data_IF_325417262364
#
_entry.id   IF_325417262364
#
_cell.length_a   1.000
_cell.length_b   1.000
_cell.length_c   1.000
_cell.angle_alpha   90.00
_cell.angle_beta   90.00
_cell.angle_gamma   90.00
#
_symmetry.space_group_name_H-M   'P 1'
#
loop_
_entity.id
_entity.type
_entity.pdbx_description
1 polymer ?
#
# COMPACT_ATOMS: atom_id res chain seq x y z
N UNK A 1 -68.72 55.61 22.44
CA UNK A 1 -67.69 55.41 22.12
C UNK A 1 -67.43 54.37 22.40
N UNK A 2 -65.82 54.10 21.42
CA UNK A 2 -64.96 53.03 21.12
C UNK A 2 -65.52 51.54 21.82
N UNK A 3 -65.11 51.10 20.25
CA UNK A 3 -65.06 49.55 20.30
C UNK A 3 -64.02 48.80 20.60
N UNK A 4 -63.64 47.57 21.60
CA UNK A 4 -63.07 46.75 21.68
C UNK A 4 -62.28 46.03 20.67
N UNK A 5 -61.45 45.80 19.66
CA UNK A 5 -61.35 44.56 19.19
C UNK A 5 -60.64 43.88 20.18
N UNK A 6 -61.18 42.33 20.46
CA UNK A 6 -60.04 41.35 21.00
C UNK A 6 -58.81 40.64 19.93
N UNK A 7 -58.14 40.89 19.98
CA UNK A 7 -56.93 40.20 19.02
C UNK A 7 -56.65 38.78 19.42
N UNK A 8 -56.63 37.68 19.09
CA UNK A 8 -56.62 36.12 19.21
C UNK A 8 -54.46 36.89 19.30
N UNK A 9 -53.83 36.14 19.91
CA UNK A 9 -52.75 36.02 19.93
C UNK A 9 -52.00 34.51 19.53
N UNK A 10 -51.91 34.28 18.12
CA UNK A 10 -51.76 32.88 18.06
C UNK A 10 -50.19 33.05 18.08
N UNK A 11 -49.69 32.62 19.20
CA UNK A 11 -48.30 31.57 18.89
C UNK A 11 -48.14 30.78 18.32
N UNK A 12 -47.01 31.23 17.19
CA UNK A 12 -46.54 29.81 16.39
C UNK A 12 -45.06 29.76 17.19
N UNK A 13 -45.07 28.32 17.60
CA UNK A 13 -43.46 28.13 18.25
C UNK A 13 -43.33 27.28 17.00
N UNK A 14 -42.53 27.80 16.17
CA UNK A 14 -41.68 27.08 15.16
C UNK A 14 -40.58 26.64 16.08
N UNK A 15 -40.75 24.82 15.79
CA UNK A 15 -39.70 24.38 16.30
C UNK A 15 -38.11 24.22 15.03
N UNK A 16 -37.64 24.54 15.43
CA UNK A 16 -36.12 24.29 15.05
C UNK A 16 -35.91 23.19 15.27
N UNK A 17 -35.90 22.08 14.20
CA UNK A 17 -35.27 20.84 13.60
C UNK A 17 -33.77 20.88 13.78
N UNK A 18 -32.85 21.10 14.85
CA UNK A 18 -31.38 21.39 14.13
C UNK A 18 -31.21 19.62 13.94
N UNK A 19 -31.15 19.25 12.67
CA UNK A 19 -30.26 18.64 12.29
C UNK A 19 -28.99 17.91 12.58
N UNK A 20 -29.07 17.18 13.42
CA UNK A 20 -27.89 16.35 13.73
C UNK A 20 -27.03 15.52 12.48
N UNK A 21 -26.06 16.41 12.12
CA UNK A 21 -25.36 15.12 11.43
C UNK A 21 -25.05 14.48 11.92
N UNK A 22 -25.49 12.94 12.03
CA UNK A 22 -24.93 12.08 12.39
C UNK A 22 -23.53 11.80 11.49
N UNK A 23 -22.10 12.04 12.09
CA UNK A 23 -21.08 12.10 11.42
C UNK A 23 -21.32 10.48 11.46
N UNK A 24 -21.34 9.05 10.37
CA UNK A 24 -21.42 8.00 10.26
C UNK A 24 -20.16 7.78 10.58
N UNK A 25 -20.01 7.08 11.90
CA UNK A 25 -18.68 6.78 12.29
C UNK A 25 -17.68 6.31 11.49
N UNK A 26 -16.64 6.39 10.98
CA UNK A 26 -16.14 5.98 10.12
C UNK A 26 -16.00 4.65 9.74
N UNK A 27 -16.11 3.46 8.58
CA UNK A 27 -15.92 2.32 8.95
C UNK A 27 -14.71 1.75 9.39
N UNK A 28 -15.07 0.96 10.24
CA UNK A 28 -13.66 0.53 11.06
C UNK A 28 -12.52 -0.81 10.01
N UNK A 29 -11.70 -0.50 9.56
CA UNK A 29 -10.77 -1.64 9.43
C UNK A 29 -11.45 -3.39 9.31
N UNK A 30 -11.79 -4.01 8.48
CA UNK A 30 -11.87 -5.26 8.70
C UNK A 30 -10.75 -6.19 8.23
N UNK A 31 -10.65 -7.61 9.41
CA UNK A 31 -9.61 -8.39 9.04
C UNK A 31 -10.11 -9.28 7.79
N UNK A 32 -8.93 -9.49 6.96
CA UNK A 32 -9.24 -9.93 5.42
C UNK A 32 -9.04 -11.66 5.64
N UNK A 33 -8.52 -12.22 6.49
CA UNK A 33 -8.49 -13.47 7.27
C UNK A 33 -9.35 -13.32 8.77
N UNK A 34 -10.40 -13.64 8.85
CA UNK A 34 -11.06 -13.04 10.68
C UNK A 34 -10.92 -14.62 11.11
N UNK A 35 -10.74 -15.78 10.57
CA UNK A 35 -10.43 -16.96 11.25
C UNK A 35 -8.83 -17.69 11.60
N UNK A 36 -7.73 -16.34 10.66
CA UNK A 36 -6.10 -16.79 11.38
C UNK A 36 -5.72 -16.54 12.42
N UNK A 37 -5.14 -17.81 12.89
CA UNK A 37 -4.19 -17.60 13.91
C UNK A 37 -3.73 -16.10 14.00
N UNK A 38 -3.29 -15.74 15.67
CA UNK A 38 -3.11 -14.10 16.04
C UNK A 38 -1.90 -14.14 15.42
N UNK A 39 -1.47 -13.43 14.77
CA UNK A 39 0.23 -13.42 14.66
C UNK A 39 0.94 -12.49 15.57
N UNK A 40 2.02 -13.24 15.47
CA UNK A 40 3.38 -12.94 15.78
C UNK A 40 4.52 -12.25 15.22
N UNK A 41 6.01 -12.20 16.14
CA UNK A 41 6.86 -11.30 15.81
C UNK A 41 7.30 -11.83 14.46
N UNK A 42 7.08 -13.32 14.16
CA UNK A 42 7.44 -13.66 13.22
C UNK A 42 6.61 -14.22 12.07
N UNK A 43 5.22 -14.15 12.14
CA UNK A 43 4.35 -14.48 11.19
C UNK A 43 3.43 -13.61 10.84
N UNK A 44 3.88 -12.52 10.36
CA UNK A 44 2.82 -11.18 9.93
C UNK A 44 3.18 -11.42 8.35
N UNK A 45 1.67 -11.16 8.15
CA UNK A 45 1.39 -11.36 7.03
C UNK A 45 1.28 -9.47 6.62
N UNK A 46 1.52 -9.12 5.17
CA UNK A 46 1.48 -8.32 5.01
C UNK A 46 1.67 -7.98 3.48
N UNK A 47 1.50 -6.56 2.20
CA UNK A 47 1.39 -6.48 1.30
C UNK A 47 0.38 -7.47 0.07
N UNK A 48 -0.69 -7.77 0.98
CA UNK A 48 -2.03 -8.03 0.21
C UNK A 48 -2.77 -7.11 -1.21
N UNK A 49 -2.35 -7.76 -1.79
CA UNK A 49 -2.73 -7.02 -3.61
C UNK A 49 -3.89 -8.17 -4.50
N UNK A 50 -4.42 -7.31 -5.22
CA UNK A 50 -5.58 -8.05 -6.00
C UNK A 50 -5.34 -7.86 -7.17
N UNK A 51 -5.60 -8.91 -8.34
CA UNK A 51 -5.69 -8.80 -9.54
C UNK A 51 -6.70 -7.73 -10.13
N UNK A 52 -6.91 -7.28 -11.52
CA UNK A 52 -7.71 -6.13 -12.10
C UNK A 52 -9.09 -7.21 -11.97
N UNK A 53 -9.26 -8.35 -12.18
CA UNK A 53 -10.30 -9.24 -12.30
C UNK A 53 -10.67 -9.20 -10.60
N UNK A 54 -10.27 -8.59 -10.00
CA UNK A 54 -10.88 -8.89 -8.10
C UNK A 54 -11.13 -10.20 -7.85
N UNK A 55 -10.09 -11.47 -8.64
CA UNK A 55 -10.61 -12.91 -8.52
C UNK A 55 -9.50 -13.67 -8.19
N UNK A 56 -7.84 -12.87 -7.81
CA UNK A 56 -7.15 -13.26 -7.35
C UNK A 56 -6.63 -12.56 -6.71
N UNK A 57 -6.01 -13.19 -5.10
CA UNK A 57 -5.61 -11.84 -4.63
C UNK A 57 -3.64 -12.84 -3.64
N UNK A 58 -2.93 -11.85 -3.74
CA UNK A 58 -1.70 -12.59 -3.01
C UNK A 58 -1.27 -11.50 -2.27
N UNK A 59 -0.28 -11.91 -0.89
CA UNK A 59 -0.03 -11.23 0.16
C UNK A 59 1.64 -12.39 0.43
N UNK A 60 2.68 -11.13 0.81
CA UNK A 60 3.52 -11.97 1.66
C UNK A 60 3.30 -12.56 3.07
N UNK A 61 4.02 -13.43 3.75
CA UNK A 61 3.82 -13.69 4.97
C UNK A 61 5.24 -14.40 5.35
N UNK A 62 5.27 -13.97 6.75
CA UNK A 62 6.56 -14.40 7.31
C UNK A 62 6.20 -15.59 7.55
N UNK A 63 7.15 -16.50 7.84
CA UNK A 63 7.32 -18.38 8.65
C UNK A 63 8.95 -18.17 9.33
N UNK A 64 9.04 -17.78 10.70
CA UNK A 64 10.49 -17.12 11.56
C UNK A 64 11.45 -16.21 10.62
N UNK A 65 12.34 -17.08 9.73
CA UNK A 65 13.80 -16.10 9.16
C UNK A 65 13.03 -16.27 7.76
N UNK A 66 11.93 -16.91 7.06
CA UNK A 66 11.51 -16.98 5.74
C UNK A 66 10.31 -16.43 5.42
N UNK A 67 10.27 -15.85 4.18
CA UNK A 67 8.98 -14.90 3.64
C UNK A 67 8.47 -15.74 2.59
N UNK A 68 7.19 -15.83 2.40
CA UNK A 68 6.59 -16.82 1.43
C UNK A 68 5.42 -15.98 0.73
N UNK A 69 5.32 -16.56 -0.14
CA UNK A 69 3.89 -15.40 -0.86
C UNK A 69 2.63 -16.84 -1.25
N UNK A 70 1.59 -16.05 -0.55
CA UNK A 70 0.35 -16.88 -1.06
C UNK A 70 -0.79 -16.04 -1.44
N UNK A 71 -1.32 -17.55 -2.06
CA UNK A 71 -2.59 -16.46 -3.26
C UNK A 71 -4.43 -17.29 -2.62
N UNK A 72 -5.03 -16.07 -2.80
CA UNK A 72 -6.18 -16.64 -2.48
C UNK A 72 -7.21 -16.60 -4.09
N UNK A 73 -8.33 -17.54 -4.06
CA UNK A 73 -8.79 -17.20 -5.59
C UNK A 73 -10.32 -16.97 -4.74
N UNK A 74 -10.87 -15.82 -5.69
CA UNK A 74 -12.14 -15.79 -5.56
C UNK A 74 -13.31 -16.89 -6.26
N UNK A 75 -13.95 -17.82 -5.31
CA UNK A 75 -15.75 -18.45 -6.24
C UNK A 75 -16.64 -17.96 -5.27
N UNK A 76 -17.44 -17.40 -6.27
CA UNK A 76 -18.45 -16.35 -6.18
C UNK A 76 -18.46 -15.39 -5.23
N UNK A 77 -19.11 -15.44 -3.99
CA UNK A 77 -18.49 -14.31 -2.70
C UNK A 77 -17.65 -14.71 -1.57
N UNK A 78 -17.30 -16.20 -1.86
CA UNK A 78 -15.84 -16.65 -0.84
C UNK A 78 -14.81 -16.63 -1.53
N UNK A 79 -13.78 -16.63 -0.89
CA UNK A 79 -12.11 -16.51 -0.97
C UNK A 79 -11.91 -17.89 -0.88
N UNK A 80 -11.47 -18.59 -1.31
CA UNK A 80 -10.25 -19.99 -1.04
C UNK A 80 -9.31 -20.04 0.60
N UNK A 81 -9.19 -20.36 0.90
CA UNK A 81 -8.19 -20.67 2.20
C UNK A 81 -6.34 -20.10 1.12
N UNK A 82 -5.56 -19.77 1.94
CA UNK A 82 -4.47 -19.30 1.43
C UNK A 82 -3.44 -20.65 1.00
N UNK A 83 -3.07 -20.27 -0.51
CA UNK A 83 -2.33 -21.36 -0.60
C UNK A 83 -0.97 -20.79 -1.37
N UNK A 84 0.29 -21.90 -0.67
CA UNK A 84 1.98 -20.66 -0.47
C UNK A 84 2.13 -21.33 -2.62
N UNK A 85 2.32 -19.82 -2.83
CA UNK A 85 2.98 -19.88 -4.50
C UNK A 85 4.78 -20.68 -3.73
N UNK A 86 5.13 -21.10 -5.08
CA UNK A 86 6.60 -21.50 -5.42
C UNK A 86 7.07 -20.46 -6.36
N UNK A 87 7.61 -19.53 -5.74
CA UNK A 87 8.31 -19.07 -6.79
C UNK A 87 9.86 -18.45 -6.59
N UNK A 88 10.79 -18.33 -6.82
CA UNK A 88 11.92 -18.56 -7.14
C UNK A 88 12.28 -17.77 -5.88
N UNK A 89 12.69 -18.37 -5.03
CA UNK A 89 13.63 -17.59 -3.61
C UNK A 89 14.67 -18.90 -2.61
N UNK A 90 15.67 -17.82 -2.25
CA UNK A 90 16.06 -18.55 -1.01
C UNK A 90 15.59 -18.56 0.39
N UNK A 91 15.50 -17.55 0.72
CA UNK A 91 14.34 -16.75 1.95
C UNK A 91 13.28 -15.73 1.70
N UNK A 92 13.46 -15.04 0.77
CA UNK A 92 12.75 -13.88 0.90
C UNK A 92 11.74 -13.77 -0.25
N UNK A 93 10.80 -13.89 -0.36
CA UNK A 93 10.03 -12.65 -1.19
C UNK A 93 8.98 -11.80 -0.30
N UNK A 94 9.78 -10.84 -0.67
CA UNK A 94 9.20 -9.14 -0.35
C UNK A 94 7.39 -8.97 -0.87
N UNK A 95 6.99 -7.69 -0.44
CA UNK A 95 5.59 -7.41 -0.85
C UNK A 95 5.38 -7.23 -2.06
N UNK A 96 4.43 -8.26 -2.49
CA UNK A 96 3.59 -8.67 -3.73
C UNK A 96 3.17 -7.32 -4.68
N UNK A 97 2.68 -6.88 -5.78
CA UNK A 97 2.05 -6.00 -6.56
C UNK A 97 1.44 -6.47 -7.63
N UNK A 98 0.10 -6.82 -7.57
CA UNK A 98 -0.58 -6.62 -9.05
C UNK A 98 -0.26 -5.18 -9.92
N UNK A 99 -0.07 -5.76 -10.88
CA UNK A 99 0.18 -4.26 -11.70
C UNK A 99 -1.18 -3.74 -12.65
N UNK A 100 -1.22 -2.37 -12.28
CA UNK A 100 -2.66 -1.93 -13.11
C UNK A 100 -2.12 -1.76 -14.41
N UNK A 101 -1.09 -1.83 -15.18
CA UNK A 101 -0.77 -1.98 -17.08
C UNK A 101 -1.05 -2.79 -17.30
N UNK A 102 -0.74 -3.74 -16.55
CA UNK A 102 -0.83 -4.99 -17.56
C UNK A 102 -0.67 -6.68 -16.30
N UNK A 103 -1.35 -7.61 -16.76
CA UNK A 103 -1.63 -8.77 -16.14
C UNK A 103 -0.60 -9.53 -15.25
N UNK A 104 0.56 -8.96 -14.71
CA UNK A 104 1.63 -9.38 -13.94
C UNK A 104 1.73 -9.33 -12.27
N UNK A 105 2.58 -9.95 -11.88
CA UNK A 105 1.99 -9.60 -10.53
C UNK A 105 3.85 -9.38 -10.36
N UNK A 106 4.76 -8.09 -9.76
CA UNK A 106 5.76 -7.25 -9.19
C UNK A 106 6.07 -8.31 -8.31
N UNK A 107 7.07 -8.89 -7.44
CA UNK A 107 7.58 -8.82 -6.33
C UNK A 107 8.98 -8.91 -6.28
N UNK A 108 9.61 -8.76 -4.76
CA UNK A 108 11.58 -8.67 -4.98
C UNK A 108 11.29 -10.09 -4.25
N UNK A 109 12.53 -10.93 -4.32
CA UNK A 109 12.97 -11.96 -4.48
C UNK A 109 14.63 -12.03 -4.22
N UNK A 110 15.24 -13.12 -3.18
CA UNK A 110 16.64 -13.66 -3.23
C UNK A 110 16.91 -14.61 -3.51
N UNK A 111 16.53 -14.77 -4.57
CA UNK A 111 16.56 -16.28 -5.79
C UNK A 111 17.75 -15.85 -6.54
N UNK A 112 18.54 -16.89 -6.21
CA UNK A 112 19.95 -17.01 -7.30
C UNK A 112 20.22 -16.53 -8.91
N UNK A 113 20.61 -15.54 -9.07
CA UNK A 113 20.91 -15.42 -10.52
C UNK A 113 21.84 -16.04 -10.97
N UNK A 114 21.97 -16.84 -12.41
CA UNK A 114 22.78 -17.32 -12.79
C UNK A 114 23.80 -16.22 -13.53
N UNK A 115 23.56 -15.19 -13.86
CA UNK A 115 23.81 -14.10 -14.30
C UNK A 115 24.97 -12.90 -13.19
N UNK A 116 24.90 -13.44 -11.91
CA UNK A 116 25.17 -12.78 -10.49
C UNK A 116 25.61 -13.71 -9.73
N UNK A 117 26.67 -15.10 -9.83
CA UNK A 117 26.36 -16.40 -8.78
C UNK A 117 26.84 -15.53 -7.44
N UNK A 118 26.35 -16.21 -6.45
CA UNK A 118 26.71 -15.89 -5.12
C UNK A 118 26.09 -14.51 -4.45
N UNK A 119 25.45 -13.88 -5.00
CA UNK A 119 24.75 -12.47 -4.49
C UNK A 119 23.76 -12.86 -3.77
N UNK A 120 23.25 -11.91 -3.12
CA UNK A 120 22.19 -12.62 -2.04
C UNK A 120 21.19 -11.50 -1.96
N UNK A 121 21.28 -10.03 -3.12
CA UNK A 121 20.39 -9.34 -2.70
C UNK A 121 19.78 -9.62 -3.46
N UNK A 122 18.19 -8.90 -3.15
CA UNK A 122 16.81 -8.84 -2.91
C UNK A 122 16.47 -8.11 -4.72
N UNK A 123 16.15 -8.90 -5.75
CA UNK A 123 16.01 -8.94 -6.94
C UNK A 123 14.37 -8.34 -7.45
N UNK A 124 13.48 -7.49 -8.15
CA UNK A 124 12.37 -7.66 -8.52
C UNK A 124 12.61 -8.57 -9.63
N UNK A 125 11.09 -9.06 -9.30
CA UNK A 125 10.72 -10.19 -10.41
C UNK A 125 9.11 -10.19 -10.86
N UNK A 126 8.75 -10.10 -12.01
CA UNK A 126 7.35 -10.18 -12.30
C UNK A 126 6.81 -12.30 -12.95
N UNK A 127 5.82 -12.16 -12.93
CA UNK A 127 5.55 -13.45 -13.12
C UNK A 127 3.93 -13.17 -13.58
N UNK A 128 3.49 -13.47 -14.86
CA UNK A 128 2.23 -13.29 -15.28
C UNK A 128 0.93 -14.16 -15.21
N UNK A 129 -0.03 -13.74 -14.92
CA UNK A 129 -1.28 -14.33 -14.75
C UNK A 129 -2.21 -14.75 -16.13
N UNK A 130 -2.39 -15.55 -16.78
CA UNK A 130 -3.03 -15.66 -17.89
C UNK A 130 -3.76 -16.49 -17.65
N UNK A 131 -5.07 -16.18 -18.22
CA UNK A 131 -6.51 -17.32 -17.62
C UNK A 131 -6.64 -17.76 -16.32
N UNK A 132 -6.21 -17.10 -15.25
CA UNK A 132 -6.19 -17.47 -14.36
C UNK A 132 -4.93 -18.82 -13.75
N UNK A 133 -4.09 -18.94 -14.94
CA UNK A 133 -2.67 -18.84 -14.43
C UNK A 133 -1.40 -18.88 -14.40
N UNK A 134 -0.43 -19.18 -13.20
CA UNK A 134 0.78 -18.50 -13.40
C UNK A 134 2.00 -19.03 -14.48
N UNK A 135 2.60 -17.87 -15.35
CA UNK A 135 3.35 -18.38 -15.84
C UNK A 135 4.79 -18.86 -15.22
N UNK A 136 5.37 -18.37 -16.15
CA UNK A 136 7.59 -18.26 -15.40
C UNK A 136 7.73 -17.02 -14.90
N UNK A 137 8.22 -17.04 -13.84
CA UNK A 137 8.73 -15.72 -13.32
C UNK A 137 9.68 -15.51 -14.05
N UNK A 138 9.94 -13.90 -14.32
CA UNK A 138 11.04 -13.41 -14.85
C UNK A 138 11.92 -12.23 -13.91
N UNK A 139 12.64 -12.22 -13.76
CA UNK A 139 14.16 -11.22 -13.08
C UNK A 139 13.61 -9.61 -14.24
N UNK A 140 12.98 -8.58 -13.36
CA UNK A 140 13.26 -7.38 -14.18
C UNK A 140 15.19 -6.95 -14.88
N UNK A 141 15.22 -6.00 -15.59
CA UNK A 141 16.52 -5.93 -15.79
C UNK A 141 17.77 -5.73 -14.87
N UNK A 142 18.70 -6.71 -15.05
CA UNK A 142 19.62 -6.42 -13.98
C UNK A 142 21.18 -4.90 -14.59
N UNK A 143 20.77 -3.98 -15.70
CA UNK A 143 21.50 -3.17 -15.27
C UNK A 143 20.69 -1.46 -15.13
N UNK A 144 19.28 -1.72 -15.18
CA UNK A 144 18.70 -0.64 -14.87
C UNK A 144 17.94 -0.60 -13.80
N UNK A 145 17.37 -1.60 -13.55
CA UNK A 145 16.36 -2.12 -12.41
C UNK A 145 16.98 -2.37 -11.08
N UNK A 146 17.69 -3.74 -11.09
CA UNK A 146 17.90 -4.52 -10.39
C UNK A 146 19.80 -4.19 -10.26
N UNK A 147 20.03 -3.71 -9.80
CA UNK A 147 21.65 -3.24 -8.86
C UNK A 147 21.94 -3.98 -8.23
N UNK A 148 23.18 -3.77 -7.63
CA UNK A 148 23.90 -4.50 -6.73
C UNK A 148 23.66 -4.16 -5.24
N UNK A 149 22.31 -3.75 -4.82
CA UNK A 149 21.65 -2.95 -3.44
C UNK A 149 20.35 -4.07 -3.65
N UNK A 150 19.84 -4.03 -2.76
CA UNK A 150 18.41 -4.17 -2.93
C UNK A 150 17.16 -3.84 -2.81
N UNK A 151 16.71 -4.30 -3.84
CA UNK A 151 15.42 -3.74 -4.60
C UNK A 151 14.04 -4.50 -4.61
N UNK A 152 13.19 -3.83 -3.64
CA UNK A 152 11.89 -4.41 -3.32
C UNK A 152 10.73 -3.49 -3.33
N UNK A 153 9.35 -3.67 -3.21
CA UNK A 153 8.44 -2.90 -2.43
C UNK A 153 7.88 -2.65 -3.95
N UNK A 154 7.85 -3.37 -5.03
CA UNK A 154 7.03 -2.77 -6.26
C UNK A 154 5.89 -2.23 -6.31
N UNK A 155 5.63 -1.32 -7.20
CA UNK A 155 4.26 -0.66 -7.41
C UNK A 155 3.97 -0.65 -8.87
N UNK A 156 2.84 -0.50 -9.48
CA UNK A 156 3.16 -0.58 -10.99
C UNK A 156 1.56 0.53 -11.41
N UNK A 157 1.79 1.42 -11.41
CA UNK A 157 0.28 2.09 -11.86
C UNK A 157 0.17 1.84 -13.63
N UNK A 158 -1.20 2.25 -13.97
CA UNK A 158 -1.94 1.77 -15.06
C UNK A 158 -1.33 2.61 -16.20
N UNK A 159 -0.25 3.49 -16.26
CA UNK A 159 0.62 3.81 -17.43
C UNK A 159 1.35 2.96 -17.77
N UNK A 160 1.86 1.90 -17.09
CA UNK A 160 3.11 1.39 -16.52
C UNK A 160 4.49 2.00 -15.70
N UNK A 161 3.90 3.01 -15.14
CA UNK A 161 5.16 3.54 -14.33
C UNK A 161 5.80 2.07 -13.15
N UNK A 162 6.56 2.41 -12.78
CA UNK A 162 6.91 1.15 -11.55
C UNK A 162 7.72 2.27 -10.36
N UNK A 163 7.11 2.29 -9.22
CA UNK A 163 7.54 2.55 -8.10
C UNK A 163 8.43 1.19 -7.41
N UNK A 164 9.74 1.65 -6.70
CA UNK A 164 10.22 0.33 -6.20
C UNK A 164 11.21 0.98 -5.15
N UNK A 165 11.25 0.17 -3.93
CA UNK A 165 12.31 0.78 -2.78
C UNK A 165 13.50 0.31 -3.04
N UNK A 166 14.69 1.14 -2.77
CA UNK A 166 15.94 0.14 -3.38
C UNK A 166 16.96 0.87 -1.95
N UNK A 167 18.11 0.45 -1.09
CA UNK A 167 18.87 0.47 -0.45
C UNK A 167 20.26 1.30 -1.16
N UNK A 168 20.09 1.32 -2.36
CA UNK A 168 21.41 1.76 -3.62
C UNK A 168 21.72 3.08 -2.97
N UNK A 169 22.95 3.44 -2.86
CA UNK A 169 23.43 4.78 -2.42
C UNK A 169 23.35 6.23 -3.33
N UNK A 170 22.61 5.81 -4.72
CA UNK A 170 22.14 6.71 -5.67
C UNK A 170 21.03 7.15 -5.71
N UNK A 171 20.24 6.50 -4.44
CA UNK A 171 18.99 6.82 -4.39
C UNK A 171 18.99 7.92 -2.84
N UNK A 172 20.13 8.56 -2.07
CA UNK A 172 19.80 9.23 -0.81
C UNK A 172 21.28 8.73 0.14
N UNK A 173 21.35 7.69 0.07
CA UNK A 173 22.65 6.91 1.22
C UNK A 173 21.77 6.84 2.14
N UNK A 174 20.90 5.96 2.93
CA UNK A 174 20.40 5.63 3.83
C UNK A 174 19.37 4.36 4.20
N UNK A 175 18.55 3.89 4.48
CA UNK A 175 17.49 2.78 4.55
C UNK A 175 17.27 2.25 3.40
N UNK A 176 15.82 2.09 2.76
CA UNK A 176 15.20 2.07 1.59
C UNK A 176 14.46 3.57 1.53
N UNK A 177 15.11 3.66 -0.01
CA UNK A 177 14.84 4.81 -0.71
C UNK A 177 13.59 4.86 -1.85
N UNK A 178 12.58 5.24 -2.06
CA UNK A 178 11.68 5.41 -2.98
C UNK A 178 12.49 5.29 -4.75
N UNK A 179 12.13 4.87 -5.76
CA UNK A 179 12.67 5.50 -7.01
C UNK A 179 11.72 5.17 -7.86
N UNK A 180 11.40 5.65 -9.21
CA UNK A 180 10.11 5.47 -10.26
C UNK A 180 11.19 5.38 -11.54
N UNK A 181 10.77 4.39 -12.23
CA UNK A 181 11.16 4.03 -13.60
C UNK A 181 9.66 4.40 -14.23
N UNK A 182 10.11 4.40 -15.51
CA UNK A 182 9.24 4.25 -16.54
C UNK A 182 9.56 4.01 -17.95
N UNK A 183 8.90 3.31 -18.53
CA UNK A 183 8.75 2.19 -19.88
C UNK A 183 9.72 3.07 -20.90
N UNK A 184 11.53 2.45 -21.05
CA UNK A 184 10.91 3.60 -22.63
C UNK A 184 10.98 3.50 -23.94
N UNK A 185 10.10 1.84 -23.84
CA UNK A 185 9.67 2.11 -24.87
C UNK A 185 10.27 0.53 -25.95
N UNK A 186 11.75 0.48 -25.26
CA UNK A 186 12.24 -0.88 -25.94
C UNK A 186 12.15 -2.30 -25.31
N UNK A 187 11.68 -1.95 -24.09
CA UNK A 187 11.80 -3.14 -23.14
C UNK A 187 12.47 -2.75 -22.02
N UNK A 188 12.94 -1.75 -22.25
CA UNK A 188 13.82 -1.06 -20.87
C UNK A 188 13.08 -0.66 -19.99
N UNK A 189 14.09 0.50 -18.75
CA UNK A 189 13.34 1.54 -17.79
C UNK A 189 14.39 2.44 -17.68
N UNK A 190 13.86 3.91 -18.05
CA UNK A 190 14.27 5.24 -17.42
C UNK A 190 14.08 5.68 -15.63
N UNK A 191 15.11 5.08 -15.15
CA UNK A 191 15.12 5.26 -13.85
C UNK A 191 15.10 6.58 -13.23
N UNK A 192 14.54 7.03 -12.14
CA UNK A 192 14.75 8.70 -11.72
C UNK A 192 14.54 8.28 -10.29
N UNK A 193 14.92 9.24 -9.07
CA UNK A 193 14.84 9.70 -7.77
C UNK A 193 13.44 9.81 -8.05
N UNK A 194 13.02 10.39 -6.94
CA UNK A 194 11.88 10.65 -6.41
C UNK A 194 12.30 12.42 -6.58
N UNK A 195 11.37 13.15 -6.15
CA UNK A 195 11.96 14.76 -5.88
C UNK A 195 12.14 15.26 -4.47
N UNK A 196 13.20 15.68 -4.20
CA UNK A 196 13.95 16.35 -2.58
C UNK A 196 12.49 16.11 -1.65
N UNK A 197 12.81 15.81 -0.70
CA UNK A 197 11.57 15.99 0.27
C UNK A 197 10.59 14.69 0.43
N UNK A 198 10.74 14.09 -1.01
CA UNK A 198 9.55 12.84 -0.60
C UNK A 198 10.22 11.23 0.40
N UNK A 199 11.31 11.28 0.05
CA UNK A 199 12.51 9.98 0.91
C UNK A 199 12.16 10.41 2.33
N UNK A 200 12.65 9.90 3.14
CA UNK A 200 12.95 10.14 4.49
C UNK A 200 14.15 9.19 4.86
N UNK A 201 15.28 9.96 5.41
CA UNK A 201 16.95 9.31 5.05
C UNK A 201 16.57 7.98 6.06
N UNK A 202 15.65 7.67 7.04
CA UNK A 202 15.67 6.19 7.69
C UNK A 202 15.04 5.50 6.63
N UNK A 203 13.71 5.19 6.24
CA UNK A 203 13.43 4.05 5.47
C UNK A 203 11.97 4.40 5.23
N UNK A 204 11.91 4.37 3.50
CA UNK A 204 10.44 3.89 2.57
C UNK A 204 10.41 2.93 1.77
N UNK A 205 9.60 2.28 2.40
CA UNK A 205 9.32 0.92 1.67
C UNK A 205 7.63 0.42 1.74
N UNK A 206 7.56 -0.82 1.16
CA UNK A 206 6.15 -1.43 1.12
C UNK A 206 4.52 -0.60 0.65
N UNK A 207 5.44 -0.61 -1.02
CA UNK A 207 4.65 0.35 -1.55
C UNK A 207 3.32 0.04 -2.15
N UNK A 208 2.80 0.93 -2.21
CA UNK A 208 1.33 0.46 -3.09
C UNK A 208 1.07 2.20 -3.96
N UNK A 209 0.76 1.53 -5.23
CA UNK A 209 -0.20 3.17 -6.27
C UNK A 209 -1.18 3.00 -6.24
N UNK A 210 -1.80 3.65 -6.63
CA UNK A 210 -3.18 4.32 -7.53
C UNK A 210 -3.43 3.62 -9.20
N UNK A 211 -3.99 3.16 -9.24
CA UNK A 211 -4.15 2.77 -10.71
C UNK A 211 -3.65 4.04 -11.81
N UNK A 212 -4.62 4.86 -11.45
CA UNK A 212 -4.19 6.47 -12.35
C UNK A 212 -2.48 7.08 -11.76
N UNK A 213 -1.95 6.77 -11.12
CA UNK A 213 -0.72 7.24 -10.27
C UNK A 213 -0.48 8.00 -10.07
N UNK A 214 -1.55 8.55 -9.51
CA UNK A 214 -1.87 10.30 -8.52
C UNK A 214 -1.50 10.10 -6.95
N UNK A 215 -1.30 8.69 -6.29
CA UNK A 215 -1.12 8.73 -5.19
C UNK A 215 -0.32 7.73 -4.89
N UNK A 216 0.38 7.66 -3.93
CA UNK A 216 1.57 6.79 -3.02
C UNK A 216 1.02 6.76 -1.82
N UNK A 217 1.30 5.16 -1.58
CA UNK A 217 1.11 4.83 0.09
C UNK A 217 2.20 3.76 0.34
N UNK A 218 3.17 4.44 1.61
CA UNK A 218 4.48 3.59 2.26
C UNK A 218 4.44 3.95 3.36
N UNK A 219 5.01 2.22 3.95
CA UNK A 219 5.75 2.39 5.35
C UNK A 219 6.66 3.21 5.83
N UNK A 220 7.13 4.20 6.66
CA UNK A 220 7.74 5.15 6.66
C UNK A 220 8.51 5.38 8.17
N UNK A 221 9.67 5.64 8.61
CA UNK A 221 9.54 5.93 10.36
C UNK A 221 10.02 7.32 10.28
N UNK A 222 9.30 7.96 9.30
CA UNK A 222 8.73 9.27 9.44
C UNK A 222 8.31 9.94 10.42
N UNK A 223 8.76 10.90 11.36
CA UNK A 223 8.06 11.80 12.82
C UNK A 223 7.83 13.44 12.51
N UNK A 224 7.01 13.70 13.15
CA UNK A 224 6.15 13.16 14.32
C UNK A 224 5.28 12.03 13.61
N UNK A 225 4.58 10.44 14.48
CA UNK A 225 3.97 9.79 14.29
C UNK A 225 3.14 8.95 15.07
N UNK A 226 2.09 8.49 14.68
CA UNK A 226 1.30 7.88 15.51
C UNK A 226 1.58 6.73 16.29
N UNK A 227 2.46 5.97 15.41
CA UNK A 227 2.39 4.36 15.95
C UNK A 227 4.61 4.25 16.49
N UNK A 228 4.16 2.84 16.62
CA UNK A 228 5.90 2.61 16.34
C UNK A 228 6.55 2.96 14.79
N UNK A 229 5.55 2.54 13.85
CA UNK A 229 5.69 2.21 12.49
C UNK A 229 4.29 2.91 11.73
N UNK A 230 4.02 3.86 10.93
CA UNK A 230 2.91 4.05 10.43
C UNK A 230 3.02 4.00 8.40
N UNK A 231 1.76 4.03 8.18
CA UNK A 231 1.84 3.99 6.57
C UNK A 231 1.58 5.40 6.54
N UNK A 232 2.18 6.02 5.46
CA UNK A 232 1.96 7.36 4.80
C UNK A 232 2.01 7.64 3.67
N UNK A 233 1.44 8.55 3.17
CA UNK A 233 0.39 8.92 1.91
C UNK A 233 1.43 9.95 1.50
N UNK A 234 1.07 10.35 -0.13
CA UNK A 234 1.42 11.70 -0.77
C UNK A 234 0.85 11.12 -2.23
N UNK A 235 0.46 12.62 -3.43
CA UNK A 235 -0.20 12.94 -4.01
C UNK A 235 1.21 13.64 -4.85
N UNK A 236 0.48 12.83 -6.26
CA UNK A 236 0.92 14.10 -7.62
C UNK A 236 0.82 15.01 -7.46
N UNK A 237 1.73 16.44 -7.96
CA UNK A 237 1.09 17.57 -7.49
C UNK A 237 0.77 18.22 -9.44
N UNK A 238 0.91 17.43 -10.23
CA UNK A 238 -0.55 17.88 -11.61
C UNK A 238 0.73 18.08 -12.21
N UNK A 239 2.23 18.67 -11.90
CA UNK A 239 2.94 19.25 -12.90
C UNK A 239 4.74 18.19 -12.99
N UNK A 240 4.82 16.60 -12.45
CA UNK A 240 5.72 15.99 -12.36
C UNK A 240 6.07 15.71 -11.17
N UNK A 241 5.86 16.09 -10.45
CA UNK A 241 6.16 16.37 -8.96
C UNK A 241 5.29 15.36 -7.78
N UNK A 242 5.47 15.88 -6.49
CA UNK A 242 4.99 14.81 -5.51
C UNK A 242 4.94 16.18 -4.26
N UNK A 243 3.67 15.94 -4.08
CA UNK A 243 3.62 17.06 -2.60
C UNK A 243 3.89 16.11 -1.09
N UNK A 244 4.46 17.29 -0.46
CA UNK A 244 5.04 16.51 1.00
C UNK A 244 4.28 15.15 1.22
N UNK A 245 4.99 14.26 1.93
CA UNK A 245 3.84 13.30 2.63
C UNK A 245 3.39 13.56 3.76
N UNK A 246 2.32 12.96 4.08
CA UNK A 246 1.65 12.80 5.57
C UNK A 246 1.22 11.42 5.64
N UNK A 247 0.92 11.48 7.81
CA UNK A 247 0.55 10.17 7.90
C UNK A 247 -0.97 9.94 7.05
N UNK A 248 -1.24 8.61 7.33
CA UNK A 248 -2.64 7.82 6.72
C UNK A 248 -3.54 8.38 8.02
N UNK A 249 -3.06 8.31 8.80
CA UNK A 249 -4.01 8.78 10.31
C UNK A 249 -5.26 7.30 10.92
N UNK A 250 -5.91 7.93 11.36
CA UNK A 250 -6.98 6.88 12.14
C UNK A 250 -8.21 7.27 11.05
N UNK A 251 -8.63 6.10 10.35
CA UNK A 251 -8.78 4.46 11.38
C UNK A 251 -7.74 3.21 10.88
N UNK A 252 -6.53 3.61 9.67
CA UNK A 252 -5.28 3.01 9.48
C UNK A 252 -4.90 2.88 10.50
N UNK A 253 -3.72 4.31 10.59
CA UNK A 253 -2.71 4.09 11.51
C UNK A 253 -3.24 4.18 12.98
N UNK A 254 -2.57 3.26 13.84
CA UNK A 254 -2.97 2.92 15.15
C UNK A 254 -1.24 3.59 15.94
N UNK A 255 -1.43 3.45 17.75
CA UNK A 255 -0.22 3.55 18.21
C UNK A 255 1.00 2.23 17.95
N UNK A 256 0.18 1.04 17.49
CA UNK A 256 1.01 -0.53 17.17
C UNK A 256 1.95 0.00 15.71
N UNK A 257 1.62 -1.09 15.02
CA UNK A 257 2.54 -0.99 13.80
C UNK A 257 1.42 -1.56 13.24
N UNK A 258 1.49 -0.67 11.99
CA UNK A 258 0.69 -0.96 10.75
C UNK A 258 1.70 -0.06 9.61
N UNK A 259 1.62 -0.96 8.76
CA UNK A 259 2.45 -1.22 7.02
C UNK A 259 2.06 -1.83 6.29
N UNK A 260 2.82 -2.45 4.80
CA UNK A 260 2.25 -3.18 4.23
C UNK A 260 1.05 -2.74 3.21
N UNK A 261 0.92 -1.49 2.81
CA UNK A 261 -0.28 -1.17 1.86
C UNK A 261 -0.70 -1.87 0.77
N UNK A 262 -1.79 -2.27 -0.12
CA UNK A 262 -1.97 -2.41 -0.84
C UNK A 262 -3.35 -2.20 -1.79
N UNK A 263 -3.28 -2.46 -2.49
CA UNK A 263 -5.13 -2.23 -3.41
C UNK A 263 -5.72 -3.42 -3.96
N UNK A 264 -7.15 -3.13 -4.07
CA UNK A 264 -8.28 -3.76 -4.92
C UNK A 264 -7.73 -3.74 -6.18
N UNK A 265 -8.27 -4.63 -7.24
CA UNK A 265 -8.36 -4.62 -8.24
C UNK A 265 -8.72 -3.39 -9.85
N UNK A 266 -9.58 -2.66 -8.30
CA UNK A 266 -10.28 -1.49 -8.91
C UNK A 266 -9.91 -0.50 -8.46
N UNK A 267 -8.87 -0.40 -7.45
CA UNK A 267 -8.15 0.39 -6.87
C UNK A 267 -9.41 1.23 -5.48
N UNK A 268 -10.65 0.94 -4.79
CA UNK A 268 -11.37 1.50 -4.30
C UNK A 268 -11.13 0.95 -2.99
N UNK A 269 -10.37 -0.42 -2.77
CA UNK A 269 -10.18 -0.80 -1.08
C UNK A 269 -8.77 -0.59 -0.86
N UNK A 270 -7.84 -0.26 -0.25
CA UNK A 270 -6.63 -0.40 0.70
C UNK A 270 -6.79 -1.69 2.11
N UNK A 271 -5.81 -2.10 1.03
CA UNK A 271 -5.23 -3.16 1.98
C UNK A 271 -4.42 -2.92 2.91
N UNK A 272 -3.80 -3.24 4.02
CA UNK A 272 -2.96 -3.51 5.10
C UNK A 272 -2.66 -4.32 6.20
N UNK A 273 -1.60 -4.61 6.51
CA UNK A 273 -1.09 -4.79 7.75
C UNK A 273 -1.56 -4.37 9.27
N UNK A 274 -1.88 -4.38 10.13
CA UNK A 274 -1.93 -4.21 11.65
C UNK A 274 -1.28 -5.16 12.72
N UNK A 275 -0.36 -5.33 13.27
CA UNK A 275 0.07 -5.64 14.36
C UNK A 275 0.07 -7.26 13.48
N UNK A 276 0.87 -7.19 11.96
CA UNK A 276 0.40 -8.43 11.39
C UNK A 276 -0.31 -9.51 11.05
N UNK A 277 -1.60 -8.78 11.17
CA UNK A 277 -2.97 -9.02 10.96
C UNK A 277 -3.18 -7.93 8.99
N UNK A 278 -3.84 -8.69 8.69
CA UNK A 278 -4.16 -8.56 7.14
C UNK A 278 -5.26 -7.88 7.07
N UNK A 279 -5.59 -6.58 7.02
CA UNK A 279 -6.74 -5.27 7.47
C UNK A 279 -7.16 -4.65 5.93
N UNK A 280 -8.38 -4.77 5.58
CA UNK A 280 -8.92 -4.17 4.66
C UNK A 280 -10.22 -2.73 4.80
N UNK A 281 -9.97 -2.14 4.31
CA UNK A 281 -11.31 -0.90 4.35
C UNK A 281 -11.17 -0.08 3.02
N UNK A 282 -12.50 0.85 2.62
CA UNK A 282 -12.26 1.29 1.50
C UNK A 282 -11.58 2.93 1.58
N UNK A 283 -11.30 2.80 0.57
CA UNK A 283 -9.68 3.56 0.32
C UNK A 283 -10.50 5.18 0.80
N UNK A 284 -11.11 5.77 0.15
CA UNK A 284 -12.20 6.91 0.52
C UNK A 284 -12.24 6.90 2.28
N UNK A 285 -12.87 6.02 2.64
CA UNK A 285 -12.51 5.74 4.34
C UNK A 285 -11.00 6.05 4.72
N UNK A 286 -10.10 5.53 4.53
CA UNK A 286 -8.66 5.41 5.00
C UNK A 286 -8.21 6.90 4.83
N UNK A 287 -8.37 7.20 3.83
CA UNK A 287 -8.21 8.88 3.33
C UNK A 287 -8.54 10.30 4.11
N UNK A 288 -9.85 10.22 4.37
CA UNK A 288 -10.54 10.85 5.72
C UNK A 288 -9.52 11.01 6.80
N UNK A 289 -8.76 10.06 6.80
CA UNK A 289 -7.65 10.57 8.42
C UNK A 289 -6.56 10.61 7.85
N UNK A 290 -5.91 11.33 6.56
CA UNK A 290 -4.69 11.64 6.02
C UNK A 290 -4.42 12.89 6.76
N UNK A 291 -3.15 13.13 7.51
CA UNK A 291 -2.64 14.64 7.74
C UNK A 291 -1.66 14.84 8.14
N UNK A 292 -1.25 15.98 8.83
CA UNK A 292 -0.22 16.05 9.70
C UNK A 292 -0.44 15.48 10.71
N UNK A 293 1.05 14.83 11.30
CA UNK A 293 0.70 14.35 13.11
C UNK A 293 1.02 15.47 13.93
N UNK A 294 0.43 15.90 15.04
CA UNK A 294 1.12 16.98 15.64
C UNK A 294 2.21 16.85 16.16
N UNK A 295 3.67 17.39 16.53
CA UNK A 295 4.50 17.59 17.25
C UNK A 295 3.83 17.37 18.86
N UNK A 296 4.06 16.07 19.34
CA UNK A 296 3.83 15.84 20.58
C UNK A 296 4.36 17.15 22.13
N UNK A 297 3.46 18.16 22.58
CA UNK A 297 4.51 18.94 23.46
C UNK A 297 5.23 18.54 24.21
N UNK A 298 4.75 17.50 24.50
CA UNK A 298 5.57 16.61 25.84
C UNK A 298 7.32 15.89 25.79
N UNK A 299 8.40 16.54 25.13
CA UNK A 299 9.38 16.05 25.79
C UNK A 299 10.16 17.31 26.42
#
# INVERSE_FOLDING_TARGET
>A
MKRLRSLCLAAVAGTAMLAACDKATPAEPVAVLPDAPAPTTFTRAFGLTENAAGDVRVFAQEDGDLTHLYEMRRSGEKWSTPRQLDFPARAYLTTPSFSFADSYLYYGSDAELPERPGRKDINLWRVPLVDGTWGVPEVLPLETINTAANESSPAVSADGTLYFATNHSRAGGGGYDIMRATPDGNGDWVVRQMPEGTNDPRVDAHLAVTPDGSRLFFYSHRRPTLGSVDIWTMEADGVGGWKTPVNLGAPVNTAGVDFGAGLSGDGKTLFFSRDGRLMEIPLGVALAGAGPVAKDSSN
#
